data_IF_741560391836
#
_entry.id   IF_741560391836
#
_cell.length_a   1.000
_cell.length_b   1.000
_cell.length_c   1.000
_cell.angle_alpha   90.00
_cell.angle_beta   90.00
_cell.angle_gamma   90.00
#
_symmetry.space_group_name_H-M   'P 1'
#
loop_
_entity.id
_entity.type
_entity.pdbx_description
1 polymer ?
#
# COMPACT_ATOMS: atom_id res chain seq x y z
N UNK A 1 5.72 -26.50 -17.52
CA UNK A 1 5.39 -25.91 -18.63
C UNK A 1 5.69 -24.51 -18.88
N UNK A 2 5.63 -23.93 -19.93
CA UNK A 2 5.86 -22.40 -20.39
C UNK A 2 4.31 -21.47 -20.14
N UNK A 3 4.49 -20.51 -19.43
CA UNK A 3 3.71 -19.65 -18.99
C UNK A 3 2.92 -19.03 -19.99
N UNK A 4 1.97 -18.95 -19.97
CA UNK A 4 0.97 -18.44 -21.47
C UNK A 4 -0.02 -17.21 -20.82
N UNK A 5 0.02 -17.10 -19.03
CA UNK A 5 -0.64 -16.11 -19.02
C UNK A 5 0.49 -15.22 -17.94
N UNK A 6 0.76 -14.13 -17.66
CA UNK A 6 1.68 -13.08 -16.99
C UNK A 6 1.41 -12.00 -16.31
N UNK A 7 1.36 -12.25 -14.80
CA UNK A 7 1.81 -10.63 -14.63
C UNK A 7 3.10 -10.40 -13.46
N UNK A 8 3.18 -8.43 -13.49
CA UNK A 8 4.53 -8.47 -12.78
C UNK A 8 3.85 -7.30 -12.09
N UNK A 9 5.07 -7.13 -10.83
CA UNK A 9 5.32 -6.26 -10.38
C UNK A 9 6.62 -5.10 -10.95
N UNK A 10 5.94 -3.78 -11.11
CA UNK A 10 6.57 -2.75 -12.05
C UNK A 10 7.20 -1.94 -11.16
N UNK A 11 8.41 -1.84 -10.65
CA UNK A 11 8.93 -0.27 -9.86
C UNK A 11 10.63 -0.27 -9.44
N UNK A 12 11.18 0.62 -8.93
CA UNK A 12 12.35 0.75 -8.94
C UNK A 12 12.82 1.37 -7.99
N UNK A 13 14.01 0.47 -6.76
CA UNK A 13 14.20 -1.02 -7.24
C UNK A 13 12.80 -2.28 -7.16
N UNK A 14 13.28 -2.73 -8.25
CA UNK A 14 12.22 -4.18 -8.12
C UNK A 14 12.18 -5.54 -7.68
N UNK A 15 14.30 -5.33 -7.28
CA UNK A 15 14.47 -6.89 -7.14
C UNK A 15 14.19 -7.68 -5.92
N UNK A 16 13.96 -7.00 -4.59
CA UNK A 16 13.63 -7.42 -3.58
C UNK A 16 11.86 -7.99 -2.98
N UNK A 17 10.83 -6.98 -4.63
CA UNK A 17 10.21 -7.52 -4.32
C UNK A 17 9.01 -8.85 -3.87
N UNK A 18 8.11 -8.95 -2.64
CA UNK A 18 7.76 -9.81 -2.01
C UNK A 18 6.41 -10.56 -3.13
N UNK A 19 6.04 -9.82 -3.81
CA UNK A 19 4.51 -9.64 -4.79
C UNK A 19 4.86 -11.46 -5.42
N UNK A 20 5.72 -11.15 -5.95
CA UNK A 20 6.14 -12.37 -7.13
C UNK A 20 5.80 -13.79 -5.53
N UNK A 21 6.53 -13.70 -4.79
CA UNK A 21 6.04 -15.35 -3.65
C UNK A 21 4.56 -14.96 -3.68
N UNK A 22 3.68 -13.85 -3.06
CA UNK A 22 2.46 -13.97 -2.95
C UNK A 22 1.86 -14.61 -3.82
N UNK A 23 1.63 -13.73 -4.86
CA UNK A 23 1.57 -14.21 -6.42
C UNK A 23 1.21 -15.72 -7.00
N UNK A 24 2.66 -15.91 -6.85
CA UNK A 24 2.86 -17.64 -7.41
C UNK A 24 2.58 -19.04 -6.45
N UNK A 25 2.31 -18.48 -4.88
CA UNK A 25 1.82 -19.02 -3.99
C UNK A 25 0.45 -19.75 -4.54
N UNK A 26 -0.34 -18.42 -4.74
CA UNK A 26 -1.66 -18.08 -5.14
C UNK A 26 -2.29 -18.84 -6.16
N UNK A 27 -1.16 -18.60 -7.58
CA UNK A 27 -1.40 -19.23 -8.78
C UNK A 27 -0.90 -21.04 -8.71
N UNK A 28 -0.19 -21.59 -7.77
CA UNK A 28 -0.01 -23.27 -7.40
C UNK A 28 -1.25 -23.39 -6.84
N UNK A 29 -1.65 -22.79 -5.59
CA UNK A 29 -2.98 -23.39 -4.99
C UNK A 29 -4.16 -22.79 -5.43
N UNK A 30 -4.52 -22.62 -6.36
CA UNK A 30 -5.42 -22.01 -7.83
C UNK A 30 -5.58 -23.39 -8.88
N UNK A 31 -4.58 -24.16 -8.65
CA UNK A 31 -4.18 -24.60 -9.84
C UNK A 31 -4.02 -24.16 -11.15
N UNK A 32 -3.33 -22.56 -11.09
CA UNK A 32 -3.32 -22.23 -12.32
C UNK A 32 -1.33 -22.61 -12.85
N UNK A 33 -1.42 -23.72 -13.29
CA UNK A 33 -0.36 -23.97 -13.67
C UNK A 33 0.81 -23.51 -14.71
N UNK A 34 -0.29 -22.71 -15.83
CA UNK A 34 -0.09 -21.85 -16.47
C UNK A 34 0.19 -20.22 -16.53
N UNK A 35 0.54 -20.14 -15.21
CA UNK A 35 0.35 -18.51 -14.70
C UNK A 35 1.97 -18.44 -14.23
N UNK A 36 2.71 -16.92 -14.70
CA UNK A 36 3.89 -16.44 -13.86
C UNK A 36 3.75 -15.12 -13.13
N UNK A 37 4.05 -14.81 -11.91
CA UNK A 37 4.35 -13.30 -11.57
C UNK A 37 5.95 -13.52 -11.28
N UNK A 38 6.32 -12.17 -11.72
CA UNK A 38 7.89 -11.58 -12.05
C UNK A 38 7.96 -10.25 -11.67
N UNK A 39 9.27 -9.47 -11.49
CA UNK A 39 9.55 -8.45 -11.52
C UNK A 39 10.10 -7.93 -12.81
N UNK A 40 9.52 -6.60 -12.81
CA UNK A 40 10.41 -5.75 -14.03
C UNK A 40 10.84 -4.60 -13.66
N UNK A 41 11.75 -4.29 -14.05
CA UNK A 41 12.42 -2.58 -13.59
C UNK A 41 11.47 -1.26 -14.55
N UNK A 42 10.96 -0.82 -13.82
CA UNK A 42 10.30 0.56 -14.42
C UNK A 42 10.23 1.62 -13.52
N UNK A 43 10.63 2.61 -13.75
CA UNK A 43 10.50 4.18 -13.23
C UNK A 43 9.29 4.95 -13.91
N UNK A 44 9.16 5.72 -12.81
CA UNK A 44 7.75 6.69 -13.54
C UNK A 44 7.83 7.10 -15.33
N UNK A 45 9.40 7.55 -15.71
CA UNK A 45 9.61 7.77 -17.19
C UNK A 45 9.34 6.68 -17.98
N UNK A 46 9.67 4.99 -17.06
CA UNK A 46 10.19 4.26 -18.25
C UNK A 46 8.29 3.79 -18.46
N UNK A 47 7.71 3.67 -17.68
CA UNK A 47 6.40 2.66 -17.35
C UNK A 47 5.62 3.16 -18.59
N UNK A 48 5.30 3.43 -19.44
CA UNK A 48 3.81 3.69 -20.41
C UNK A 48 5.00 2.39 -21.60
N UNK A 49 6.20 2.92 -21.56
CA UNK A 49 6.96 1.75 -22.29
C UNK A 49 6.77 0.52 -22.36
N UNK A 50 7.24 0.07 -20.90
CA UNK A 50 6.85 -1.38 -20.80
C UNK A 50 5.42 -1.94 -20.41
N UNK A 51 4.32 -1.08 -20.31
CA UNK A 51 3.26 -1.52 -20.09
C UNK A 51 2.46 -0.80 -21.27
N UNK A 52 3.07 -0.60 -23.02
CA UNK A 52 2.54 -0.34 -24.23
C UNK A 52 3.62 -1.77 -24.96
N UNK A 53 4.79 -2.11 -24.52
CA UNK A 53 5.34 -2.92 -25.18
C UNK A 53 4.70 -4.38 -24.23
N UNK A 54 4.13 -4.71 -23.93
CA UNK A 54 3.19 -5.75 -23.09
C UNK A 54 2.23 -6.42 -24.30
N UNK A 55 2.53 -7.33 -24.32
CA UNK A 55 2.10 -8.45 -25.41
C UNK A 55 0.77 -9.03 -24.59
N UNK A 56 0.26 -10.14 -25.28
CA UNK A 56 -1.35 -10.07 -24.94
C UNK A 56 -1.31 -11.16 -23.84
N UNK A 57 -0.27 -11.60 -23.16
CA UNK A 57 0.16 -13.19 -22.34
C UNK A 57 0.09 -12.19 -21.19
N UNK A 58 0.49 -10.68 -21.15
CA UNK A 58 0.11 -10.27 -19.70
C UNK A 58 -0.95 -10.13 -18.82
N UNK A 59 -1.82 -10.32 -18.38
CA UNK A 59 -3.05 -9.73 -17.87
C UNK A 59 -3.11 -8.77 -16.61
N UNK A 60 -1.94 -8.32 -16.03
CA UNK A 60 -1.76 -7.26 -15.10
C UNK A 60 -0.32 -6.79 -14.73
N UNK A 61 -0.26 -5.43 -14.54
CA UNK A 61 0.89 -5.20 -13.43
C UNK A 61 0.52 -4.81 -12.07
N UNK A 62 1.24 -5.29 -11.17
CA UNK A 62 1.06 -4.42 -9.92
C UNK A 62 2.14 -3.19 -10.02
N UNK A 63 1.87 -1.79 -9.49
CA UNK A 63 2.99 -1.06 -9.71
C UNK A 63 3.18 -0.28 -8.08
N UNK A 64 4.28 -0.34 -8.37
CA UNK A 64 5.14 0.23 -6.79
C UNK A 64 5.82 1.34 -7.21
N UNK A 65 6.91 2.29 -6.37
CA UNK A 65 7.41 3.20 -6.31
C UNK A 65 8.63 2.86 -7.67
N UNK A 66 8.98 4.12 -7.76
CA UNK A 66 8.29 5.35 -7.80
C UNK A 66 6.97 5.88 -8.99
N UNK A 67 6.61 4.55 -9.64
CA UNK A 67 5.62 4.81 -10.56
C UNK A 67 4.24 4.49 -10.77
N UNK A 68 3.97 4.57 -9.21
CA UNK A 68 1.65 4.54 -8.45
C UNK A 68 1.44 5.79 -9.49
N UNK A 69 2.47 7.19 -9.48
CA UNK A 69 1.52 8.55 -10.05
C UNK A 69 1.58 8.16 -11.67
N UNK A 70 2.35 7.66 -12.34
CA UNK A 70 2.67 7.64 -13.83
C UNK A 70 1.52 6.52 -14.50
N UNK A 71 1.69 5.06 -12.89
CA UNK A 71 0.38 4.22 -13.82
C UNK A 71 -0.88 4.57 -14.03
N UNK A 72 -1.79 6.08 -13.64
CA UNK A 72 -2.65 6.73 -14.06
C UNK A 72 -2.52 7.04 -15.17
N UNK A 73 -1.42 7.13 -15.92
CA UNK A 73 -1.28 7.99 -17.34
C UNK A 73 -1.37 6.82 -18.68
N UNK A 74 -0.78 5.79 -17.86
CA UNK A 74 -1.22 4.26 -18.93
C UNK A 74 -2.26 4.03 -18.86
N UNK A 75 -3.17 4.46 -18.51
CA UNK A 75 -4.15 3.49 -18.35
C UNK A 75 -5.71 4.23 -19.03
N UNK A 76 -6.32 3.23 -19.96
CA UNK A 76 -7.31 4.20 -20.83
C UNK A 76 -8.50 4.35 -19.74
N UNK A 77 -8.94 3.27 -19.14
CA UNK A 77 -9.68 3.12 -17.67
C UNK A 77 -9.30 3.72 -16.48
N UNK A 78 -9.77 4.30 -15.74
CA UNK A 78 -9.59 5.00 -14.04
C UNK A 78 -10.58 4.50 -13.26
N UNK A 79 -10.82 3.65 -12.09
CA UNK A 79 -12.01 3.05 -11.28
C UNK A 79 -11.75 4.68 -10.86
N UNK A 80 -13.30 4.68 -9.87
CA UNK A 80 -13.48 6.03 -9.19
C UNK A 80 -12.68 6.14 -8.03
N UNK A 81 -12.02 4.96 -7.26
CA UNK A 81 -11.36 5.15 -6.37
C UNK A 81 -9.60 5.38 -6.82
N UNK A 82 -9.09 4.67 -7.91
CA UNK A 82 -8.01 5.22 -8.35
C UNK A 82 -7.57 7.07 -8.86
N UNK A 83 -8.86 7.17 -9.63
CA UNK A 83 -9.22 8.40 -9.90
C UNK A 83 -9.32 9.70 -8.52
N UNK A 84 -10.08 9.01 -7.51
CA UNK A 84 -10.40 10.11 -6.54
C UNK A 84 -9.18 10.34 -5.46
N UNK A 85 -8.05 8.85 -5.11
CA UNK A 85 -7.14 8.89 -4.54
C UNK A 85 -5.81 9.30 -5.07
N UNK A 86 -5.77 9.54 -6.56
CA UNK A 86 -4.91 9.98 -7.68
C UNK A 86 -3.79 9.21 -7.46
N UNK A 87 -3.85 8.12 -7.42
CA UNK A 87 -2.47 7.34 -7.67
C UNK A 87 -2.60 5.96 -8.04
N UNK A 88 -1.99 4.82 -8.74
CA UNK A 88 -2.49 3.49 -9.09
C UNK A 88 -1.60 2.53 -8.25
N UNK A 89 -1.56 1.54 -8.11
CA UNK A 89 -1.16 0.38 -7.86
C UNK A 89 -1.35 -0.97 -8.65
N UNK A 90 -2.12 -0.95 -9.49
CA UNK A 90 -2.64 -2.14 -10.06
C UNK A 90 -3.43 -1.54 -11.95
N UNK A 91 -2.41 -1.85 -13.04
CA UNK A 91 -3.02 -1.95 -14.16
C UNK A 91 -4.17 -3.39 -14.40
N UNK A 92 -5.07 -3.55 -15.23
CA UNK A 92 -5.45 -4.72 -15.21
C UNK A 92 -5.60 -4.89 -16.85
N UNK A 93 -5.29 -5.81 -17.44
CA UNK A 93 -5.57 -5.70 -19.19
C UNK A 93 -6.89 -5.86 -19.63
N UNK A 94 -7.88 -5.16 -20.08
CA UNK A 94 -9.03 -5.09 -20.77
C UNK A 94 -8.74 -5.22 -22.18
N UNK A 95 -10.41 -5.17 -22.94
CA UNK A 95 -10.53 -5.15 -24.15
C UNK A 95 -10.16 -3.69 -24.89
N UNK A 96 -10.19 -2.64 -24.18
CA UNK A 96 -9.56 -1.60 -24.60
C UNK A 96 -8.54 -0.53 -24.29
N UNK A 97 -7.85 -1.48 -23.51
CA UNK A 97 -6.68 -0.96 -23.21
C UNK A 97 -5.99 -1.84 -21.74
N UNK A 98 -5.79 -0.54 -20.67
CA UNK A 98 -5.62 -1.01 -19.60
C UNK A 98 -6.58 -0.21 -18.62
N UNK A 99 -7.00 -1.17 -17.22
CA UNK A 99 -7.89 -0.27 -16.23
C UNK A 99 -6.59 -0.49 -14.92
N UNK A 100 -6.77 1.37 -14.92
CA UNK A 100 -6.21 1.47 -13.42
C UNK A 100 -6.96 1.50 -12.32
N UNK A 101 -6.38 0.88 -11.23
CA UNK A 101 -6.97 0.74 -9.91
C UNK A 101 -6.31 0.88 -8.87
N UNK A 102 -6.48 1.41 -7.50
CA UNK A 102 -5.79 1.04 -6.04
C UNK A 102 -6.23 -0.08 -5.61
N UNK A 103 -5.26 -0.81 -5.01
CA UNK A 103 -5.42 -1.79 -4.24
C UNK A 103 -5.10 -1.60 -2.59
N UNK A 104 -4.41 -1.08 -2.78
CA UNK A 104 -3.36 -0.25 -1.51
C UNK A 104 -4.02 -0.19 -0.63
N UNK A 105 -5.53 0.92 -0.95
CA UNK A 105 -6.63 1.36 -0.16
C UNK A 105 -7.30 -0.05 0.87
N UNK A 106 -7.52 -1.33 -0.17
CA UNK A 106 -7.61 -2.88 0.22
C UNK A 106 -6.60 -3.12 1.20
N UNK A 107 -5.16 -2.45 1.29
CA UNK A 107 -4.31 -3.74 1.96
C UNK A 107 -4.09 -2.57 3.24
N UNK A 108 -4.31 -1.27 3.66
CA UNK A 108 -4.44 -0.58 4.59
C UNK A 108 -5.62 -0.50 5.36
N UNK A 109 -6.53 -1.26 4.75
CA UNK A 109 -8.16 -1.33 5.42
C UNK A 109 -7.74 -2.55 5.88
N UNK A 110 -7.53 -3.54 5.77
CA UNK A 110 -6.70 -5.18 5.97
C UNK A 110 -6.26 -5.31 7.49
N UNK A 111 -4.99 -3.77 6.98
CA UNK A 111 -4.06 -3.93 7.84
C UNK A 111 -4.65 -3.11 9.60
N UNK A 112 -5.82 -2.16 8.88
CA UNK A 112 -5.97 -1.56 10.12
C UNK A 112 -7.23 -2.72 10.96
N UNK A 113 -7.61 -3.70 9.99
CA UNK A 113 -8.80 -4.40 10.69
C UNK A 113 -7.76 -5.53 11.47
N UNK A 114 -7.13 -5.92 11.33
CA UNK A 114 -5.39 -6.75 12.24
C UNK A 114 -5.60 -6.24 13.34
N UNK A 115 -5.25 -4.50 13.19
CA UNK A 115 -4.29 -4.09 14.14
C UNK A 115 -5.17 -3.19 15.33
N UNK A 116 -6.76 -3.64 15.13
CA UNK A 116 -7.84 -2.97 15.81
C UNK A 116 -8.55 -4.23 16.04
N UNK A 117 -8.83 -5.59 15.45
CA UNK A 117 -9.05 -6.69 15.84
C UNK A 117 -10.95 -6.61 16.41
N UNK A 118 -11.46 -6.00 15.53
CA UNK A 118 -13.16 -5.67 15.81
C UNK A 118 -13.23 -4.03 16.94
N UNK A 119 -11.96 -3.67 17.49
CA UNK A 119 -12.37 -2.74 18.40
C UNK A 119 -12.89 -1.06 17.19
N UNK A 120 -13.49 -0.57 18.03
CA UNK A 120 -13.93 0.20 17.86
C UNK A 120 -13.30 1.36 16.57
N UNK A 121 -13.17 1.97 15.50
CA UNK A 121 -12.32 2.69 15.11
C UNK A 121 -11.73 3.99 15.75
N UNK A 122 -10.91 4.53 15.85
CA UNK A 122 -10.76 5.95 16.02
C UNK A 122 -11.34 6.85 15.19
N UNK A 123 -11.40 8.53 16.21
CA UNK A 123 -12.01 9.70 14.99
C UNK A 123 -10.50 9.93 14.21
N UNK A 124 -9.24 10.02 15.17
CA UNK A 124 -8.22 11.04 15.26
C UNK A 124 -7.48 9.89 14.12
N UNK A 125 -6.12 10.12 13.07
CA UNK A 125 -5.47 9.47 12.96
C UNK A 125 -3.95 10.47 12.49
N UNK A 126 -3.14 9.95 12.49
CA UNK A 126 -2.09 10.53 12.07
C UNK A 126 -1.29 9.70 10.81
N UNK A 127 -0.40 10.13 10.01
CA UNK A 127 0.30 9.66 8.69
C UNK A 127 1.52 10.39 9.01
N UNK A 128 2.25 9.42 8.69
CA UNK A 128 3.99 10.00 8.33
C UNK A 128 4.14 9.60 7.29
N UNK A 129 4.36 11.01 6.12
CA UNK A 129 4.84 11.35 5.36
C UNK A 129 3.57 11.44 3.95
N UNK A 130 3.76 11.96 2.85
CA UNK A 130 3.13 12.37 2.19
C UNK A 130 2.84 11.61 0.32
N UNK A 131 3.94 10.38 0.37
CA UNK A 131 4.17 10.02 -0.65
C UNK A 131 2.66 9.10 -1.13
N UNK A 132 2.77 8.24 -2.36
CA UNK A 132 2.14 7.37 -3.05
C UNK A 132 1.16 6.85 -2.47
N UNK A 133 1.76 6.22 -1.28
CA UNK A 133 0.98 5.57 -0.32
C UNK A 133 0.42 6.20 0.84
N UNK A 134 0.94 7.53 1.32
CA UNK A 134 -0.03 8.49 2.21
C UNK A 134 -1.48 8.86 1.60
N UNK A 135 -1.67 8.40 0.26
CA UNK A 135 -3.03 8.51 -0.24
C UNK A 135 -4.23 7.81 -0.28
N UNK A 136 -4.08 6.88 -0.18
CA UNK A 136 -4.53 5.43 0.02
C UNK A 136 -4.51 4.95 1.50
N UNK A 137 -3.65 5.37 2.12
CA UNK A 137 -3.50 5.63 3.29
C UNK A 137 -4.89 6.41 4.17
N UNK A 138 -4.42 7.49 3.97
CA UNK A 138 -5.79 8.73 3.93
C UNK A 138 -7.21 8.19 3.38
N UNK A 139 -7.51 7.78 2.11
CA UNK A 139 -8.47 6.81 1.94
C UNK A 139 -9.20 5.85 2.78
N UNK A 140 -8.09 5.24 2.96
CA UNK A 140 -8.47 3.61 4.17
C UNK A 140 -8.99 4.05 5.84
N UNK A 141 -8.08 5.17 5.99
CA UNK A 141 -8.26 5.47 7.57
C UNK A 141 -10.06 6.17 7.34
N UNK A 142 -9.83 7.20 6.84
CA UNK A 142 -11.46 7.72 6.21
C UNK A 142 -12.61 6.60 5.84
N UNK A 143 -12.18 5.36 5.47
CA UNK A 143 -13.61 4.46 4.81
C UNK A 143 -13.65 3.59 6.71
N UNK A 144 -12.43 3.66 7.07
CA UNK A 144 -12.57 3.25 8.78
C UNK A 144 -12.92 4.16 9.63
N UNK A 145 -13.51 5.25 9.31
CA UNK A 145 -14.49 6.37 10.55
C UNK A 145 -13.24 7.15 11.01
N UNK A 146 -12.02 7.56 10.78
CA UNK A 146 -11.19 8.52 10.88
C UNK A 146 -11.83 9.52 10.72
N UNK A 147 -12.00 10.93 11.00
CA UNK A 147 -12.93 12.22 10.48
C UNK A 147 -11.52 13.18 10.84
N UNK A 148 -10.27 12.72 11.81
CA UNK A 148 -9.24 14.07 11.46
C UNK A 148 -8.00 13.23 11.34
N UNK A 149 -7.63 13.53 10.00
CA UNK A 149 -6.00 12.85 9.88
C UNK A 149 -4.86 14.64 10.17
N UNK A 150 -3.87 14.50 10.77
CA UNK A 150 -2.69 14.72 10.97
C UNK A 150 -1.78 14.28 9.86
N UNK A 151 -0.99 14.77 8.99
CA UNK A 151 -0.21 14.50 8.12
C UNK A 151 1.24 15.38 8.94
N UNK A 152 2.12 13.91 8.69
CA UNK A 152 3.80 14.97 9.52
C UNK A 152 4.38 14.65 7.85
N UNK A 153 4.94 15.62 7.69
CA UNK A 153 5.86 15.30 6.20
C UNK A 153 6.96 16.30 6.57
N UNK A 154 7.78 16.52 6.07
CA UNK A 154 9.29 17.65 5.92
C UNK A 154 8.54 19.04 4.78
N UNK A 155 7.58 18.65 4.04
CA UNK A 155 7.43 19.70 3.41
C UNK A 155 5.97 19.75 3.27
N UNK A 156 5.48 21.10 3.67
CA UNK A 156 3.85 21.04 3.23
C UNK A 156 3.06 20.47 2.26
N UNK A 157 2.59 19.66 2.30
CA UNK A 157 2.11 18.69 0.61
C UNK A 157 0.12 18.71 1.16
N UNK A 158 -0.24 19.88 1.83
CA UNK A 158 -1.49 19.73 1.95
C UNK A 158 -2.40 20.09 0.95
N UNK A 159 -1.97 21.15 -0.12
CA UNK A 159 -2.70 21.59 -0.98
C UNK A 159 -2.76 19.77 -2.17
N UNK A 160 -2.05 19.12 -1.89
CA UNK A 160 -2.21 18.15 -2.71
C UNK A 160 -2.89 16.95 -2.33
N UNK A 161 -3.15 16.65 -0.74
CA UNK A 161 -3.90 15.30 0.07
C UNK A 161 -5.01 16.25 -0.06
N UNK A 162 -5.61 17.46 0.47
CA UNK A 162 -6.68 18.19 0.51
C UNK A 162 -8.25 17.99 -0.25
N UNK A 163 -7.83 17.72 -1.93
CA UNK A 163 -8.77 17.08 -2.67
C UNK A 163 -9.06 15.78 -1.74
N UNK A 164 -8.28 14.94 -2.08
CA UNK A 164 -8.80 13.60 -1.55
C UNK A 164 -9.75 13.71 0.05
N UNK A 165 -9.02 14.44 0.71
CA UNK A 165 -9.40 14.55 2.17
C UNK A 165 -10.86 14.99 2.24
N UNK A 166 -11.47 16.37 1.28
CA UNK A 166 -12.45 17.15 1.04
C UNK A 166 -13.56 15.55 0.37
N UNK A 167 -13.12 14.91 -0.36
CA UNK A 167 -13.94 14.00 -0.90
C UNK A 167 -14.40 13.11 -0.08
N UNK A 168 -14.14 12.82 1.23
CA UNK A 168 -14.16 11.71 2.24
C UNK A 168 -14.18 12.44 3.50
N UNK A 169 -14.77 13.57 3.72
CA UNK A 169 -15.16 14.93 4.36
C UNK A 169 -14.41 14.68 6.07
N UNK A 170 -12.98 14.30 5.39
CA UNK A 170 -12.05 14.53 6.29
C UNK A 170 -11.98 15.54 6.96
N UNK A 171 -10.94 16.24 7.90
CA UNK A 171 -10.49 17.30 8.01
C UNK A 171 -8.68 16.52 8.46
N UNK A 172 -7.71 17.88 7.48
CA UNK A 172 -6.44 17.75 7.21
C UNK A 172 -5.94 18.76 7.97
N UNK A 173 -5.29 18.48 9.04
CA UNK A 173 -3.97 19.30 9.56
C UNK A 173 -2.48 18.38 9.08
N UNK A 174 -1.69 19.44 9.12
CA UNK A 174 -0.21 19.36 8.45
C UNK A 174 0.75 19.70 9.52
N UNK A 175 1.87 19.26 9.89
CA UNK A 175 2.88 19.36 10.98
C UNK A 175 4.23 18.69 10.28
N UNK A 176 5.24 19.94 10.51
CA UNK A 176 6.51 19.35 10.43
C UNK A 176 7.08 18.44 11.54
N UNK A 177 8.42 17.70 11.48
CA UNK A 177 9.00 16.86 12.30
C UNK A 177 9.55 17.78 13.55
N UNK A 178 9.82 19.69 13.44
CA UNK A 178 10.22 19.99 14.61
C UNK A 178 9.21 20.19 15.75
N UNK A 179 7.78 19.87 15.02
CA UNK A 179 6.71 19.69 15.94
C UNK A 179 6.75 18.88 17.09
N UNK A 180 6.26 19.27 18.42
CA UNK A 180 5.71 18.51 19.61
C UNK A 180 4.58 16.54 19.11
N UNK A 181 5.70 16.11 18.13
CA UNK A 181 4.98 14.96 17.58
C UNK A 181 4.78 13.76 19.20
N UNK A 182 5.46 13.96 19.59
CA UNK A 182 4.80 13.14 20.88
C UNK A 182 3.39 13.39 21.58
N UNK A 183 2.93 14.90 21.59
CA UNK A 183 1.73 15.24 21.80
C UNK A 183 0.79 15.37 20.73
N UNK A 184 0.90 15.27 19.05
CA UNK A 184 0.58 14.92 18.01
C UNK A 184 -0.10 13.26 18.07
N UNK A 185 0.76 13.21 18.63
CA UNK A 185 0.65 11.11 18.33
C UNK A 185 -0.06 10.50 19.53
N UNK A 186 -0.09 11.16 20.53
CA UNK A 186 -0.66 10.42 21.42
C UNK A 186 -2.41 11.05 21.99
N UNK A 187 -2.30 12.02 21.37
CA UNK A 187 -3.97 12.23 20.48
C UNK A 187 -4.34 11.90 19.62
N UNK A 188 -3.71 10.42 18.68
CA UNK A 188 -4.02 10.16 18.19
C UNK A 188 -4.54 8.67 17.99
N UNK A 189 -5.36 7.92 17.79
CA UNK A 189 -5.80 6.45 17.95
C UNK A 189 -5.34 5.50 17.37
N UNK A 190 -4.39 6.24 16.10
CA UNK A 190 -3.62 5.30 15.16
C UNK A 190 -2.53 6.57 14.49
N UNK A 191 -1.05 5.75 14.32
CA UNK A 191 -0.18 6.23 12.86
C UNK A 191 -0.22 5.54 12.11
N UNK A 192 -0.01 5.60 10.60
CA UNK A 192 0.37 4.74 9.86
C UNK A 192 1.78 5.46 9.25
N UNK A 193 2.64 5.34 9.63
CA UNK A 193 3.79 5.51 8.89
C UNK A 193 4.07 4.98 7.27
N UNK A 194 4.45 5.77 5.87
CA UNK A 194 4.97 5.55 4.94
C UNK A 194 5.72 6.00 4.27
N UNK A 195 6.75 6.06 5.36
CA UNK A 195 8.27 6.47 4.91
C UNK A 195 9.05 5.77 5.14
N UNK A 196 10.11 5.62 4.41
CA UNK A 196 11.35 4.89 5.07
C UNK A 196 11.90 4.75 6.68
N UNK A 197 12.58 3.74 7.29
CA UNK A 197 12.71 4.21 8.59
C UNK A 197 13.74 4.98 9.39
N UNK A 198 14.75 5.28 7.92
CA UNK A 198 15.57 6.36 8.05
C UNK A 198 15.41 7.46 8.01
N UNK A 199 13.77 8.08 7.73
CA UNK A 199 13.21 9.13 7.63
C UNK A 199 12.75 9.64 8.68
N UNK A 200 12.49 8.86 9.73
CA UNK A 200 11.79 8.61 10.81
C UNK A 200 13.04 8.05 12.45
N UNK A 201 13.88 7.91 11.96
CA UNK A 201 14.85 7.34 13.29
C UNK A 201 15.08 7.88 14.19
N UNK A 202 15.31 9.49 13.89
CA UNK A 202 15.57 10.22 15.20
C UNK A 202 14.54 10.85 16.10
N UNK A 203 12.79 10.67 14.99
CA UNK A 203 11.80 11.03 15.94
C UNK A 203 11.18 9.60 16.35
N UNK A 204 11.41 8.07 16.39
CA UNK A 204 10.85 7.05 17.08
C UNK A 204 10.79 7.20 18.22
N UNK A 205 11.28 7.74 18.87
CA UNK A 205 10.81 7.92 20.64
C UNK A 205 9.84 8.84 20.62
N UNK A 206 9.10 9.76 20.01
CA UNK A 206 8.42 10.61 19.86
C UNK A 206 6.82 10.11 19.09
N UNK A 207 7.47 9.06 18.27
CA UNK A 207 6.35 8.73 17.11
C UNK A 207 5.74 7.46 17.79
N UNK A 208 6.24 6.75 18.48
CA UNK A 208 5.95 5.45 19.56
C UNK A 208 4.89 5.42 20.32
N UNK A 209 3.40 6.46 20.76
CA UNK A 209 3.20 6.79 21.46
C UNK A 209 1.57 6.77 20.93
N UNK A 210 0.96 5.76 19.95
CA UNK A 210 -0.20 5.10 19.47
C UNK A 210 0.05 3.60 18.63
N UNK A 211 -1.07 3.17 18.34
CA UNK A 211 -1.31 2.36 17.68
C UNK A 211 -0.83 2.37 16.54
N UNK A 212 0.56 0.91 15.77
CA UNK A 212 1.17 1.69 14.41
C UNK A 212 0.63 0.05 13.67
N UNK A 213 0.54 0.95 12.40
CA UNK A 213 0.70 0.64 11.32
C UNK A 213 2.04 1.08 10.31
N UNK A 214 2.98 0.26 10.20
CA UNK A 214 4.00 0.81 9.51
C UNK A 214 4.08 0.01 7.91
N UNK A 215 4.32 0.44 6.64
CA UNK A 215 4.25 0.36 5.75
C UNK A 215 5.39 -1.05 5.41
N UNK A 216 6.49 -0.53 6.08
CA UNK A 216 7.66 -1.29 5.84
C UNK A 216 7.38 -3.02 6.12
N UNK A 217 7.28 -3.62 5.47
CA UNK A 217 7.54 -5.30 5.54
C UNK A 217 9.43 -6.11 5.66
N UNK A 218 10.43 -4.96 5.18
CA UNK A 218 11.53 -5.60 5.31
C UNK A 218 12.38 -4.73 5.32
N UNK A 219 13.46 -4.37 6.61
CA UNK A 219 13.83 -5.44 7.37
C UNK A 219 11.83 -5.26 8.07
N UNK A 220 11.78 -6.45 9.04
CA UNK A 220 10.36 -6.51 10.06
C UNK A 220 11.26 -7.35 11.05
N UNK A 221 10.79 -6.97 12.85
CA UNK A 221 9.81 -5.74 12.54
C UNK A 221 10.98 -4.08 12.77
N UNK A 222 10.03 -3.26 12.57
CA UNK A 222 10.78 -1.93 12.26
C UNK A 222 11.24 -1.29 13.70
N UNK A 223 12.20 -0.38 13.93
CA UNK A 223 12.11 0.76 15.24
C UNK A 223 11.27 1.21 15.49
N UNK A 224 10.61 1.97 14.51
CA UNK A 224 8.98 2.63 15.58
C UNK A 224 7.95 1.42 15.95
N UNK A 225 7.96 0.05 15.30
CA UNK A 225 6.92 -0.46 15.59
C UNK A 225 7.77 -1.44 17.10
N UNK A 226 9.02 -1.29 17.22
CA UNK A 226 9.42 -2.03 18.42
C UNK A 226 9.17 -1.14 19.30
N UNK A 227 9.07 0.16 19.35
CA UNK A 227 9.31 1.41 20.10
C UNK A 227 7.52 1.44 20.70
N UNK A 228 6.80 1.29 19.69
CA UNK A 228 5.12 1.48 19.87
C UNK A 228 4.73 0.11 20.82
N UNK A 229 5.07 -0.72 20.27
CA UNK A 229 5.02 -2.08 21.25
C UNK A 229 5.32 -2.42 22.52
N UNK A 230 6.76 -1.50 23.19
CA UNK A 230 7.25 -1.29 23.87
C UNK A 230 6.44 -0.49 24.96
N UNK A 231 5.96 0.68 24.36
CA UNK A 231 4.99 1.57 24.91
C UNK A 231 3.59 0.70 25.57
N UNK A 232 3.38 -0.23 24.65
CA UNK A 232 1.80 -1.02 24.93
C UNK A 232 1.03 -0.78 24.08
N UNK A 233 1.49 0.07 22.58
CA UNK A 233 0.35 0.39 21.21
C UNK A 233 0.35 -1.43 21.03
N UNK A 234 -0.52 -1.59 20.22
CA UNK A 234 -0.50 -2.81 19.39
C UNK A 234 0.30 -2.04 18.10
N UNK A 235 0.59 -3.40 17.13
CA UNK A 235 1.34 -2.48 15.86
C UNK A 235 1.13 -3.83 14.80
N UNK A 236 0.84 -3.36 13.54
CA UNK A 236 0.77 -3.92 12.35
C UNK A 236 2.03 -3.51 11.50
N UNK A 237 2.86 -5.00 10.76
CA UNK A 237 3.72 -4.58 9.71
C UNK A 237 3.05 -4.41 8.33
N UNK A 238 4.18 -3.79 7.34
CA UNK A 238 3.82 -3.78 5.78
C UNK A 238 3.56 -5.71 5.48
N UNK A 239 3.86 -6.41 5.64
CA UNK A 239 4.08 -7.45 5.03
C UNK A 239 2.13 -8.05 5.20
N UNK A 240 1.44 -7.47 5.99
CA UNK A 240 -0.09 -7.75 6.39
C UNK A 240 -0.78 -6.80 5.38
N UNK A 241 -0.50 -5.21 5.06
CA UNK A 241 -0.98 -4.61 3.84
C UNK A 241 -0.32 -5.27 2.73
N UNK A 242 0.98 -5.93 2.51
CA UNK A 242 0.94 -6.18 1.32
C UNK A 242 0.20 -7.81 0.87
N UNK A 243 -0.17 -8.14 2.11
CA UNK A 243 -1.04 -9.59 1.37
C UNK A 243 -2.55 -8.96 1.18
N UNK A 244 -3.07 -7.87 1.93
CA UNK A 244 -4.26 -7.44 1.61
C UNK A 244 -4.39 -6.97 0.45
N UNK A 245 -3.60 -6.15 -0.33
CA UNK A 245 -3.81 -5.24 -1.34
C UNK A 245 -3.26 -6.10 -2.44
N UNK A 246 -2.89 -7.51 -2.11
CA UNK A 246 -2.24 -8.75 -3.30
C UNK A 246 -3.86 -9.84 -4.11
N UNK A 247 -4.84 -9.40 -2.65
CA UNK A 247 -5.62 -10.58 -3.22
C UNK A 247 -7.02 -10.16 -4.00
N UNK A 248 -7.30 -8.50 -3.95
CA UNK A 248 -8.10 -8.27 -5.44
C UNK A 248 -7.05 -8.03 -6.44
N UNK A 249 -5.86 -7.61 -6.55
CA UNK A 249 -5.15 -7.50 -7.43
C UNK A 249 -5.30 -9.41 -8.24
N UNK A 250 -5.04 -9.95 -7.32
CA UNK A 250 -5.00 -11.41 -8.13
C UNK A 250 -6.50 -11.90 -8.70
N UNK A 251 -7.81 -11.57 -7.65
CA UNK A 251 -8.81 -11.56 -8.38
C UNK A 251 -8.90 -10.70 -9.59
N UNK A 252 -8.40 -9.47 -10.22
CA UNK A 252 -8.94 -8.70 -10.94
C UNK A 252 -7.89 -9.45 -12.32
N UNK A 253 -6.67 -10.09 -12.00
CA UNK A 253 -6.00 -10.24 -12.82
C UNK A 253 -6.46 -11.85 -13.70
N UNK A 254 -6.49 -12.82 -12.41
CA UNK A 254 -7.06 -13.61 -12.75
C UNK A 254 -8.76 -14.39 -13.39
N UNK A 255 -9.33 -13.22 -12.77
CA UNK A 255 -10.54 -13.86 -12.51
C UNK A 255 -11.20 -15.15 -11.44
N UNK A 256 -10.10 -15.45 -10.84
CA UNK A 256 -10.46 -16.65 -10.13
C UNK A 256 -10.17 -15.97 -8.03
N UNK A 257 -11.27 -16.56 -7.42
CA UNK A 257 -11.19 -15.84 -6.15
C UNK A 257 -9.45 -16.40 -5.69
N UNK A 258 -8.87 -15.24 -4.54
CA UNK A 258 -7.58 -15.36 -4.00
C UNK A 258 -7.59 -16.50 -3.19
N UNK A 259 -6.95 -17.23 -3.20
CA UNK A 259 -6.43 -18.44 -1.86
C UNK A 259 -5.70 -17.71 -1.00
N UNK A 260 -6.40 -16.84 -0.14
CA UNK A 260 -5.88 -15.92 0.76
C UNK A 260 -4.67 -16.63 1.65
N UNK A 261 -5.52 -17.50 2.27
CA UNK A 261 -4.31 -18.60 2.94
C UNK A 261 -3.21 -19.13 2.62
N UNK A 262 -3.43 -19.36 1.62
CA UNK A 262 -1.97 -19.76 0.75
C UNK A 262 -0.51 -18.63 0.82
N UNK A 263 -1.29 -17.79 -0.19
CA UNK A 263 -0.87 -16.53 -0.52
C UNK A 263 -0.07 -16.00 0.68
N UNK A 264 -0.72 -15.63 1.80
CA UNK A 264 -0.74 -15.41 3.63
C UNK A 264 0.51 -16.10 3.88
N UNK A 265 0.18 -17.36 3.86
CA UNK A 265 1.69 -18.23 4.38
C UNK A 265 3.26 -18.01 3.85
N UNK A 266 2.49 -18.08 2.34
CA UNK A 266 3.90 -18.05 1.24
C UNK A 266 5.02 -16.75 1.90
N UNK A 267 4.11 -15.70 2.01
CA UNK A 267 4.87 -14.30 2.28
C UNK A 267 5.22 -14.74 3.59
N UNK A 268 4.47 -14.70 4.83
CA UNK A 268 5.08 -14.75 6.02
C UNK A 268 6.51 -16.16 6.41
N UNK A 269 6.56 -16.96 5.57
CA UNK A 269 7.96 -18.12 5.68
C UNK A 269 8.66 -17.18 5.07
N UNK A 270 8.35 -16.38 3.90
CA UNK A 270 9.78 -15.36 3.45
C UNK A 270 10.45 -14.45 4.12
N UNK A 271 9.98 -14.18 4.83
CA UNK A 271 10.06 -13.13 6.02
C UNK A 271 10.44 -13.61 7.24
N UNK A 272 10.88 -15.39 7.43
CA UNK A 272 11.63 -15.97 8.30
C UNK A 272 13.25 -16.27 8.28
#
# INVERSE_FOLDING_TARGET
MTATHRAAVLGSPIEHSRSPILHNAGYAAAGLDDWAYTCIEATADTLADVVGDADESYAGFSVTMPAKFAALECATEVTDRAAAIGSANTLVRTTAGWRADNTDCDGVAGALGELFDGRTPPTRAVIVGAGGTARPALWALADFGVTHITVINRSDRRAELAPLAQTRSVELDFVSFDADLAAVVSAAGVLVSTVPSAAVEEHVPQLGHAPVLDVIYEPWPTPLTIRAAANGHPVVGGHVMLAHQSYPQFEAFTGEPAPRAAMRRALEESLR
#
